data_IF_141909814822
#
_entry.id   IF_141909814822
#
_cell.length_a   1.000
_cell.length_b   1.000
_cell.length_c   1.000
_cell.angle_alpha   90.00
_cell.angle_beta   90.00
_cell.angle_gamma   90.00
#
_symmetry.space_group_name_H-M   'P 1'
#
loop_
_entity.id
_entity.type
_entity.pdbx_description
1 polymer ?
#
# COMPACT_ATOMS: atom_id res chain seq x y z
N UNK A 1 17.34 -14.93 -4.10
CA UNK A 1 18.73 -13.72 -4.74
C UNK A 1 18.12 -12.56 -5.92
N UNK A 2 17.37 -13.13 -6.49
CA UNK A 2 16.34 -11.53 -7.27
C UNK A 2 15.24 -11.13 -6.55
N UNK A 3 15.16 -11.05 -5.68
CA UNK A 3 13.74 -11.49 -5.12
C UNK A 3 14.41 -10.02 -4.34
N UNK A 4 15.50 -10.26 -3.30
CA UNK A 4 15.89 -8.92 -2.73
C UNK A 4 16.14 -7.95 -3.84
N UNK A 5 17.02 -7.75 -4.89
CA UNK A 5 17.40 -7.11 -6.17
C UNK A 5 16.07 -6.54 -6.09
N UNK A 6 15.20 -7.03 -6.42
CA UNK A 6 13.69 -6.58 -6.87
C UNK A 6 12.97 -5.51 -5.58
N UNK A 7 12.97 -5.96 -4.47
CA UNK A 7 12.80 -5.34 -3.49
C UNK A 7 13.56 -3.80 -3.13
N UNK A 8 15.06 -3.82 -3.48
CA UNK A 8 15.67 -2.47 -3.64
C UNK A 8 15.13 -2.10 -4.35
N UNK A 9 14.97 -2.62 -5.85
CA UNK A 9 14.98 -1.62 -6.97
C UNK A 9 13.78 -1.07 -6.83
N UNK A 10 12.67 -1.86 -6.16
CA UNK A 10 11.12 -1.25 -5.79
C UNK A 10 11.11 -0.01 -4.50
N UNK A 11 11.79 -0.50 -4.03
CA UNK A 11 12.09 0.93 -2.70
C UNK A 11 12.38 2.39 -3.48
N UNK A 12 13.63 2.10 -4.03
CA UNK A 12 14.39 3.33 -5.01
C UNK A 12 13.47 3.49 -6.03
N UNK A 13 12.33 3.05 -6.57
CA UNK A 13 10.97 3.45 -7.43
C UNK A 13 10.24 4.44 -6.81
N UNK A 14 9.84 3.94 -5.57
CA UNK A 14 8.90 4.75 -4.61
C UNK A 14 9.53 5.82 -4.12
N UNK A 15 10.22 6.07 -3.88
CA UNK A 15 11.14 7.62 -3.10
C UNK A 15 11.41 8.26 -4.31
N UNK A 16 11.82 7.32 -6.09
CA UNK A 16 11.83 8.25 -7.29
C UNK A 16 10.56 9.02 -7.34
N UNK A 17 8.89 7.93 -7.56
CA UNK A 17 7.92 8.37 -7.49
C UNK A 17 7.83 10.11 -6.68
N UNK A 18 8.10 9.53 -5.44
CA UNK A 18 7.53 10.80 -4.49
C UNK A 18 8.54 11.78 -4.44
N UNK A 19 9.43 11.98 -5.26
CA UNK A 19 10.30 12.92 -5.44
C UNK A 19 9.53 13.61 -6.42
N UNK A 20 9.37 12.65 -7.61
CA UNK A 20 8.62 13.70 -8.90
C UNK A 20 7.44 14.62 -8.18
N UNK A 21 6.69 13.25 -7.85
CA UNK A 21 5.23 14.08 -7.27
C UNK A 21 5.17 15.29 -6.28
N UNK A 22 6.61 15.09 -5.20
CA UNK A 22 6.79 16.49 -4.07
C UNK A 22 6.90 17.69 -5.09
N UNK A 23 7.75 17.57 -6.27
CA UNK A 23 8.53 18.38 -7.11
C UNK A 23 7.37 19.12 -8.05
N UNK A 24 6.52 18.09 -8.96
CA UNK A 24 5.39 18.75 -9.96
C UNK A 24 3.76 19.32 -9.01
N UNK A 25 4.09 18.81 -7.97
CA UNK A 25 2.45 18.85 -7.09
C UNK A 25 1.84 18.28 -7.89
N UNK A 26 1.69 17.28 -8.62
CA UNK A 26 0.78 16.29 -9.52
C UNK A 26 -0.17 15.37 -8.75
N UNK A 27 -1.24 15.27 -9.29
CA UNK A 27 -2.39 14.11 -8.68
C UNK A 27 -1.35 12.44 -9.47
N UNK A 28 -1.74 11.81 -8.38
CA UNK A 28 -1.09 10.59 -8.56
C UNK A 28 -2.18 9.61 -8.59
N UNK A 29 -2.90 8.57 -9.37
CA UNK A 29 -3.34 7.86 -9.33
C UNK A 29 -2.39 6.71 -9.55
N UNK A 30 -2.44 5.27 -8.41
CA UNK A 30 -1.36 3.67 -8.67
C UNK A 30 -2.40 3.00 -8.30
N UNK A 31 -2.15 1.46 -8.53
CA UNK A 31 -3.35 0.64 -8.55
C UNK A 31 -2.08 -0.47 -8.25
N UNK A 32 -2.12 -1.36 -7.41
CA UNK A 32 -0.49 -2.11 -6.57
C UNK A 32 -1.50 -3.24 -5.52
N UNK A 33 -0.52 -4.08 -5.33
CA UNK A 33 -1.15 -5.51 -5.13
C UNK A 33 -0.37 -5.41 -3.68
N UNK A 34 0.38 -4.72 -3.49
CA UNK A 34 1.34 -4.39 -2.87
C UNK A 34 1.04 -3.17 -1.44
N UNK A 35 0.67 -3.70 -0.29
CA UNK A 35 0.04 -3.37 0.70
C UNK A 35 0.96 -2.01 1.16
N UNK A 36 2.23 -2.52 1.59
CA UNK A 36 3.19 -1.83 1.98
C UNK A 36 3.82 -0.33 0.99
N UNK A 37 3.73 -0.81 -0.26
CA UNK A 37 3.81 0.27 -1.30
C UNK A 37 2.73 1.14 -1.07
N UNK A 38 1.37 0.92 -0.97
CA UNK A 38 0.44 1.66 -1.05
C UNK A 38 0.39 2.43 0.14
N UNK A 39 0.40 2.09 1.47
CA UNK A 39 0.90 2.83 2.83
C UNK A 39 1.85 4.10 2.24
N UNK A 40 3.15 3.42 1.86
CA UNK A 40 4.22 4.30 1.47
C UNK A 40 4.15 5.13 1.15
N UNK A 41 3.00 5.06 -0.01
CA UNK A 41 3.21 6.67 -1.43
C UNK A 41 1.65 6.86 -1.27
N UNK A 42 0.35 6.84 -0.54
CA UNK A 42 -0.54 7.24 -1.05
C UNK A 42 -0.85 8.02 0.38
N UNK A 43 -1.73 9.08 0.12
CA UNK A 43 -2.66 10.02 0.92
C UNK A 43 -3.65 9.29 1.17
N UNK A 44 -4.46 8.50 0.21
CA UNK A 44 -5.29 7.76 0.68
C UNK A 44 -5.61 6.97 -0.18
N UNK A 45 -6.04 5.65 0.53
CA UNK A 45 -6.04 4.10 -0.12
C UNK A 45 -7.40 3.61 -0.19
N UNK A 46 -7.94 2.98 -1.29
CA UNK A 46 -9.05 2.27 -1.57
C UNK A 46 -8.93 0.93 -1.69
N UNK A 47 -9.72 0.13 -0.75
CA UNK A 47 -9.24 -1.09 -0.79
C UNK A 47 -10.55 -1.59 -1.98
N UNK A 48 -10.36 -2.40 -3.49
CA UNK A 48 -11.64 -2.86 -3.49
C UNK A 48 -11.42 -4.55 -3.60
N UNK A 49 -12.81 -4.95 -4.10
CA UNK A 49 -12.54 -6.42 -4.46
C UNK A 49 -12.44 -6.75 -5.94
N UNK A 50 -12.09 -7.92 -6.06
CA UNK A 50 -11.25 -8.33 -7.45
C UNK A 50 -13.03 -8.62 -8.51
N UNK A 51 -13.88 -9.11 -7.91
CA UNK A 51 -15.13 -10.12 -8.61
C UNK A 51 -16.63 -9.55 -8.32
N UNK A 52 -17.34 -8.61 -8.28
CA UNK A 52 -16.68 -7.68 -9.41
C UNK A 52 -15.95 -6.66 -8.39
N UNK A 53 -15.59 -5.47 -9.38
CA UNK A 53 -14.59 -4.67 -8.79
C UNK A 53 -15.82 -3.63 -7.45
N UNK A 54 -15.34 -3.84 -6.65
CA UNK A 54 -16.25 -3.11 -5.34
C UNK A 54 -15.28 -2.02 -4.32
N UNK A 55 -15.54 -0.64 -4.26
CA UNK A 55 -15.10 -0.49 -3.27
C UNK A 55 -15.54 -0.89 -1.77
N UNK A 56 -14.09 -2.01 -0.94
CA UNK A 56 -14.84 -2.32 0.31
C UNK A 56 -14.37 -1.24 1.51
N UNK A 57 -13.53 -0.37 1.16
CA UNK A 57 -13.42 0.69 2.34
C UNK A 57 -12.31 1.53 1.53
N UNK A 58 -12.03 2.71 2.04
CA UNK A 58 -11.06 3.99 1.99
C UNK A 58 -10.70 4.19 3.20
N UNK A 59 -9.21 4.61 3.11
CA UNK A 59 -8.40 4.77 4.23
C UNK A 59 -7.83 6.22 4.39
N UNK A 60 -7.65 6.67 4.76
CA UNK A 60 -7.04 8.49 4.90
C UNK A 60 -5.40 8.08 5.29
N UNK A 61 -4.27 7.94 4.77
CA UNK A 61 -3.17 7.99 5.20
C UNK A 61 -2.17 8.61 5.71
N UNK A 62 -2.82 9.04 7.15
CA UNK A 62 -2.39 10.84 7.69
C UNK A 62 -0.98 10.31 8.55
N UNK A 63 0.08 10.46 7.36
CA UNK A 63 1.17 10.02 7.95
C UNK A 63 2.24 10.92 7.38
N UNK A 64 2.99 11.81 8.18
CA UNK A 64 3.62 12.69 7.05
C UNK A 64 5.28 12.04 6.74
N UNK A 65 5.86 12.36 5.68
CA UNK A 65 6.78 12.27 4.89
C UNK A 65 8.26 13.01 5.12
N UNK A 66 9.57 12.15 5.60
CA UNK A 66 9.72 10.57 4.81
C UNK A 66 8.46 9.35 5.75
N UNK A 67 8.03 8.67 5.37
CA UNK A 67 7.74 7.50 6.00
C UNK A 67 8.31 6.33 6.09
N UNK A 68 8.65 5.66 7.68
CA UNK A 68 9.70 4.75 8.44
C UNK A 68 8.50 3.57 7.76
N UNK A 69 8.67 2.67 7.15
CA UNK A 69 8.21 1.46 6.43
C UNK A 69 8.32 0.41 8.19
N UNK A 70 8.82 0.64 9.10
CA UNK A 70 9.01 -0.42 10.65
C UNK A 70 8.18 0.69 11.54
N UNK A 71 7.42 1.64 11.19
CA UNK A 71 7.11 2.45 11.98
C UNK A 71 5.79 1.86 12.76
N UNK A 72 4.96 2.29 13.90
CA UNK A 72 3.75 1.67 14.42
C UNK A 72 3.17 2.62 13.86
N UNK A 73 2.84 3.24 13.19
CA UNK A 73 1.84 3.57 12.95
C UNK A 73 2.14 3.66 11.39
N UNK A 74 2.77 3.05 11.12
CA UNK A 74 3.08 2.79 8.99
C UNK A 74 2.03 1.19 9.39
N UNK A 75 2.87 0.53 10.69
CA UNK A 75 2.14 -0.93 10.62
C UNK A 75 0.70 -0.95 11.28
N UNK A 76 0.56 0.03 11.58
CA UNK A 76 -1.32 0.10 11.62
C UNK A 76 -2.23 0.34 10.59
N UNK A 77 -1.51 0.64 10.10
CA UNK A 77 -2.28 1.79 8.59
C UNK A 77 -2.00 0.32 7.85
N UNK A 78 -0.78 -0.26 7.56
CA UNK A 78 -0.72 -1.53 7.13
C UNK A 78 -1.84 -3.04 7.30
N UNK A 79 -1.77 -3.24 8.71
CA UNK A 79 -3.03 -3.72 9.50
C UNK A 79 -4.58 -3.47 8.98
N UNK A 80 -4.47 -2.97 9.15
CA UNK A 80 -6.24 -2.46 8.75
C UNK A 80 -6.03 -2.46 7.28
N UNK A 81 -5.80 -2.18 6.82
CA UNK A 81 -5.77 -2.45 4.89
C UNK A 81 -5.85 -3.96 4.83
N UNK A 82 -4.84 -4.71 5.27
CA UNK A 82 -5.40 -6.23 5.73
C UNK A 82 -6.27 -6.38 5.84
N UNK A 83 -6.82 -6.05 7.15
CA UNK A 83 -8.38 -6.74 7.35
C UNK A 83 -9.13 -6.00 6.24
N UNK A 84 -8.93 -5.34 6.23
CA UNK A 84 -10.02 -5.00 4.99
C UNK A 84 -10.17 -5.60 3.68
N UNK A 85 -9.00 -6.10 3.14
CA UNK A 85 -9.21 -6.84 2.10
C UNK A 85 -9.29 -8.46 2.63
N UNK A 86 -9.40 -8.79 3.74
CA UNK A 86 -9.77 -9.63 4.11
C UNK A 86 -11.40 -9.86 4.20
N UNK A 87 -11.76 -8.84 5.04
CA UNK A 87 -13.72 -8.91 5.20
C UNK A 87 -13.90 -8.53 3.89
N UNK A 88 -13.47 -8.09 3.11
CA UNK A 88 -13.99 -7.73 1.64
C UNK A 88 -14.19 -8.48 0.33
N UNK A 89 -13.93 -9.95 0.96
CA UNK A 89 -13.87 -11.05 0.40
C UNK A 89 -12.55 -11.63 -0.66
N UNK A 90 -11.88 -10.61 -0.37
CA UNK A 90 -10.19 -10.50 -1.58
C UNK A 90 -9.33 -11.84 -0.89
N UNK A 91 -9.29 -12.25 0.35
CA UNK A 91 -8.08 -13.00 1.07
C UNK A 91 -9.13 -13.93 1.88
N UNK A 92 -9.02 -14.96 1.14
CA UNK A 92 -10.00 -16.00 1.96
C UNK A 92 -9.62 -17.12 3.37
N UNK A 93 -9.81 -17.86 3.50
CA UNK A 93 -9.59 -18.39 4.60
C UNK A 93 -8.04 -18.60 5.23
N UNK A 94 -7.59 -18.48 6.44
CA UNK A 94 -6.47 -17.77 6.80
C UNK A 94 -5.63 -19.24 6.59
N UNK A 95 -5.48 -20.59 6.39
CA UNK A 95 -5.22 -21.19 6.54
C UNK A 95 -4.01 -21.09 5.62
N UNK A 96 -3.61 -20.75 4.77
CA UNK A 96 -3.23 -20.39 3.68
C UNK A 96 -1.92 -19.75 4.46
N UNK A 97 -1.90 -19.26 5.11
CA UNK A 97 -0.97 -17.84 5.96
C UNK A 97 -0.17 -19.15 6.70
N UNK A 98 0.08 -20.34 6.55
CA UNK A 98 0.82 -20.88 7.47
C UNK A 98 2.37 -21.01 7.10
#
# INVERSE_FOLDING_TARGET
PLGALDAFTRMNMQDEILRIWKETGMTAIMVTHDVDEAVYLSDKVVVMTPRPGRITGTLDIKLARPRARSSEDFLHYRAEILRQLHYGGTIKEPNYYI
#
